data_IF_891663138227
#
_entry.id   IF_891663138227
#
_cell.length_a   1.000
_cell.length_b   1.000
_cell.length_c   1.000
_cell.angle_alpha   90.00
_cell.angle_beta   90.00
_cell.angle_gamma   90.00
#
_symmetry.space_group_name_H-M   'P 1'
#
loop_
_entity.id
_entity.type
_entity.pdbx_description
1 polymer ?
#
# COMPACT_ATOMS: atom_id res chain seq x y z
N UNK A 1 -6.47 15.55 16.41
CA UNK A 1 -5.94 15.08 14.98
C UNK A 1 -4.64 16.18 14.58
N UNK A 2 -5.33 17.20 14.42
CA UNK A 2 -4.50 18.01 13.37
C UNK A 2 -3.36 18.93 14.11
N UNK A 3 -3.50 18.62 15.46
CA UNK A 3 -2.03 19.15 15.62
C UNK A 3 -1.00 17.53 15.84
N UNK A 4 -1.53 16.82 16.18
CA UNK A 4 -0.24 15.47 15.71
C UNK A 4 -0.22 15.39 14.59
N UNK A 5 -1.18 15.39 13.69
CA UNK A 5 -0.53 15.89 12.20
C UNK A 5 0.53 16.51 11.72
N UNK A 6 0.63 17.81 12.18
CA UNK A 6 1.47 18.89 12.21
C UNK A 6 2.54 18.53 12.76
N UNK A 7 2.53 18.07 14.30
CA UNK A 7 4.09 17.68 14.66
C UNK A 7 4.74 16.39 14.87
N UNK A 8 4.16 15.50 14.73
CA UNK A 8 4.28 14.42 14.33
C UNK A 8 5.50 14.19 13.04
N UNK A 9 5.43 14.90 12.08
CA UNK A 9 6.20 15.02 11.19
C UNK A 9 7.20 15.67 11.39
N UNK A 10 7.65 16.94 12.25
CA UNK A 10 8.65 17.06 13.12
C UNK A 10 9.82 16.75 13.73
N UNK A 11 9.12 15.24 14.62
CA UNK A 11 10.33 14.33 15.42
C UNK A 11 10.93 13.42 14.22
N UNK A 12 10.76 13.15 13.10
CA UNK A 12 11.46 12.53 12.03
C UNK A 12 12.62 13.40 11.38
N UNK A 13 13.69 12.92 11.33
CA UNK A 13 14.84 13.68 10.24
C UNK A 13 13.93 13.73 8.79
N UNK A 14 14.76 15.34 8.25
CA UNK A 14 14.10 15.41 6.79
C UNK A 14 14.88 15.16 6.06
N UNK A 15 16.61 15.40 6.64
CA UNK A 15 17.87 14.79 5.71
C UNK A 15 17.28 13.36 4.72
N UNK A 16 17.47 13.32 3.66
CA UNK A 16 16.94 12.31 2.82
C UNK A 16 15.69 11.70 2.60
N UNK A 17 15.03 12.50 3.42
CA UNK A 17 13.12 12.01 3.79
C UNK A 17 12.12 12.67 2.40
N UNK A 18 12.17 11.68 1.68
CA UNK A 18 10.84 12.03 0.27
C UNK A 18 9.84 11.89 0.82
N UNK A 19 9.22 11.49 1.77
CA UNK A 19 7.85 11.40 1.57
C UNK A 19 7.50 10.87 3.49
N UNK A 20 6.49 11.29 3.86
CA UNK A 20 6.30 10.59 4.75
C UNK A 20 4.75 10.47 5.18
N UNK A 21 3.60 9.08 5.30
CA UNK A 21 2.57 9.21 5.16
C UNK A 21 1.75 8.70 6.12
N UNK A 22 0.58 9.06 6.41
CA UNK A 22 0.17 8.03 7.94
C UNK A 22 -1.01 6.85 6.98
N UNK A 23 -1.13 6.26 7.41
CA UNK A 23 -2.33 5.04 7.25
C UNK A 23 -3.08 4.50 8.25
N UNK A 24 -4.06 3.79 7.43
CA UNK A 24 -5.04 2.45 8.43
C UNK A 24 -5.74 3.52 9.25
N UNK A 25 -6.40 2.66 10.31
CA UNK A 25 -7.89 3.12 10.92
C UNK A 25 -7.45 4.48 11.96
N UNK A 26 -6.19 4.55 12.40
CA UNK A 26 -5.63 5.14 12.93
C UNK A 26 -6.07 6.91 12.61
N UNK A 27 -5.87 6.94 11.35
CA UNK A 27 -6.16 7.91 10.77
C UNK A 27 -7.15 8.78 9.90
N UNK A 28 -7.78 7.49 9.69
CA UNK A 28 -9.58 7.36 8.69
C UNK A 28 -10.69 7.20 9.84
N UNK A 29 -10.94 6.40 10.79
CA UNK A 29 -11.82 6.02 11.16
C UNK A 29 -12.19 6.85 12.13
N UNK A 30 -13.67 7.43 12.09
CA UNK A 30 -14.25 8.46 12.61
C UNK A 30 -14.95 8.59 14.03
N UNK A 31 -14.95 7.35 14.21
CA UNK A 31 -15.18 6.47 15.97
C UNK A 31 -14.37 6.91 16.99
N UNK A 32 -14.93 7.73 18.16
CA UNK A 32 -14.38 8.62 19.25
C UNK A 32 -13.13 7.54 20.41
N UNK A 33 -13.12 5.90 19.86
CA UNK A 33 -11.91 5.50 20.52
C UNK A 33 -10.69 5.38 19.39
N UNK A 34 -10.39 6.64 19.27
CA UNK A 34 -9.20 6.83 18.36
C UNK A 34 -8.18 6.78 19.01
N UNK A 35 -7.96 7.50 20.59
CA UNK A 35 -7.29 7.43 21.52
C UNK A 35 -5.76 6.41 21.60
N UNK A 36 -6.85 5.08 21.69
CA UNK A 36 -6.29 3.89 22.28
C UNK A 36 -5.82 3.09 20.77
N UNK A 37 -6.06 3.53 19.40
CA UNK A 37 -5.61 2.60 18.05
C UNK A 37 -3.69 3.43 17.88
N UNK A 38 -3.26 2.44 17.40
CA UNK A 38 -1.88 2.83 16.91
C UNK A 38 -1.96 3.07 15.54
N UNK A 39 -1.37 4.26 15.80
CA UNK A 39 -0.93 5.31 14.15
C UNK A 39 0.21 4.34 13.34
N UNK A 40 -0.54 4.01 12.20
CA UNK A 40 1.01 3.17 11.39
C UNK A 40 1.25 4.20 10.84
N UNK A 41 2.35 4.55 9.49
CA UNK A 41 3.27 5.12 9.50
C UNK A 41 4.28 4.51 8.23
N UNK A 42 4.43 5.71 7.71
CA UNK A 42 5.49 4.97 6.47
C UNK A 42 5.91 6.01 5.98
N UNK A 43 7.56 5.80 5.72
CA UNK A 43 8.41 6.87 5.59
C UNK A 43 9.64 6.41 4.29
N UNK A 44 9.72 6.93 3.35
CA UNK A 44 10.41 6.52 2.17
C UNK A 44 11.31 7.67 2.38
N UNK A 45 13.08 7.20 1.99
CA UNK A 45 14.12 7.96 2.19
C UNK A 45 14.69 7.74 1.13
N UNK A 46 15.90 8.56 0.54
CA UNK A 46 16.65 8.06 -0.70
C UNK A 46 18.01 7.32 0.12
N UNK A 47 18.32 7.17 1.54
CA UNK A 47 19.23 6.74 1.97
C UNK A 47 18.91 6.16 3.33
N UNK A 48 18.36 5.20 3.66
CA UNK A 48 18.02 4.43 5.03
C UNK A 48 18.77 4.63 6.00
N UNK A 49 20.59 3.78 5.69
CA UNK A 49 21.43 3.96 6.48
C UNK A 49 21.96 5.78 7.48
N UNK A 50 21.89 6.32 6.45
CA UNK A 50 22.05 7.77 7.04
C UNK A 50 20.75 8.07 7.85
N UNK A 51 19.84 8.15 7.01
CA UNK A 51 18.73 8.34 8.04
C UNK A 51 18.21 7.39 9.33
N UNK A 52 18.53 6.13 9.35
CA UNK A 52 18.64 5.61 10.68
C UNK A 52 20.05 6.27 11.37
N UNK A 53 20.71 6.96 11.05
CA UNK A 53 21.93 7.37 11.74
C UNK A 53 21.33 8.11 12.41
N UNK A 54 20.85 9.29 11.89
CA UNK A 54 20.18 10.05 12.52
C UNK A 54 19.21 10.30 13.78
N UNK A 55 18.11 9.40 13.09
CA UNK A 55 17.11 9.08 13.81
C UNK A 55 17.22 7.97 15.02
N UNK A 56 18.27 7.45 14.89
CA UNK A 56 19.37 7.37 16.58
C UNK A 56 19.47 8.09 17.62
N UNK A 57 20.32 9.18 16.45
CA UNK A 57 20.44 10.38 17.42
C UNK A 57 19.47 11.19 18.25
N UNK A 58 17.96 11.25 17.40
CA UNK A 58 17.26 12.03 17.74
C UNK A 58 16.08 11.03 18.30
N UNK A 59 15.66 9.82 17.92
CA UNK A 59 14.94 8.99 18.67
C UNK A 59 15.32 7.76 19.24
N UNK A 60 16.48 8.35 19.76
CA UNK A 60 17.35 6.67 20.24
C UNK A 60 16.12 5.61 21.01
N UNK A 61 15.10 5.75 22.11
CA UNK A 61 13.96 5.25 22.49
C UNK A 61 13.06 4.63 21.40
N UNK A 62 13.11 4.84 20.12
CA UNK A 62 12.36 4.64 19.17
C UNK A 62 12.95 2.70 18.96
N UNK A 63 13.95 2.31 18.54
CA UNK A 63 14.57 1.27 18.77
C UNK A 63 14.63 0.95 19.79
N UNK A 64 14.84 -1.16 19.25
CA UNK A 64 14.74 -2.12 20.18
C UNK A 64 16.38 -2.04 20.63
N UNK A 65 16.80 -2.77 22.01
CA UNK A 65 17.96 -2.99 22.71
C UNK A 65 18.90 -3.23 21.78
N UNK A 66 18.93 -4.89 21.31
CA UNK A 66 19.75 -5.29 19.96
C UNK A 66 20.03 -4.09 18.87
N UNK A 67 19.06 -3.08 18.40
CA UNK A 67 19.50 -2.54 17.28
C UNK A 67 20.17 -0.87 17.53
N UNK A 68 19.86 -0.75 18.77
CA UNK A 68 20.83 0.31 19.58
C UNK A 68 22.24 -0.30 19.83
N UNK A 69 22.30 -1.34 20.02
CA UNK A 69 23.90 -1.64 20.58
C UNK A 69 24.52 -1.73 18.97
N UNK A 70 24.28 -2.92 18.39
CA UNK A 70 24.46 -2.64 16.72
C UNK A 70 24.63 -1.72 16.03
N UNK A 71 23.39 -0.85 15.86
CA UNK A 71 23.30 0.60 15.59
C UNK A 71 23.05 0.11 13.70
N UNK A 72 23.01 1.34 12.93
CA UNK A 72 22.28 2.11 11.95
C UNK A 72 22.72 0.63 10.83
N UNK A 73 24.04 -0.09 10.40
CA UNK A 73 24.58 -0.56 9.79
C UNK A 73 23.84 -2.25 9.86
N UNK A 74 23.28 -2.89 11.21
CA UNK A 74 22.73 -3.81 11.45
C UNK A 74 21.49 -3.64 11.27
N UNK A 75 20.61 -2.53 11.35
CA UNK A 75 19.28 -2.42 10.95
C UNK A 75 19.37 -2.15 9.36
N UNK A 76 19.90 -1.70 8.75
CA UNK A 76 19.87 -1.05 7.20
C UNK A 76 20.41 -2.60 6.87
N UNK A 77 21.27 -3.73 6.95
CA UNK A 77 21.25 -5.04 6.43
C UNK A 77 19.84 -5.55 6.97
N UNK A 78 19.35 -5.53 8.02
CA UNK A 78 17.94 -6.51 8.11
C UNK A 78 16.46 -5.52 7.64
N UNK A 79 16.90 -4.33 6.92
CA UNK A 79 15.99 -3.58 5.64
C UNK A 79 16.24 -4.40 4.95
N UNK A 80 17.06 -4.72 4.14
CA UNK A 80 17.62 -4.99 2.88
C UNK A 80 16.89 -6.33 2.58
N UNK A 81 16.75 -7.26 3.47
CA UNK A 81 15.99 -8.71 3.31
C UNK A 81 14.82 -8.69 2.72
N UNK A 82 13.95 -9.39 2.09
CA UNK A 82 12.16 -9.39 2.10
C UNK A 82 11.81 -8.18 1.40
N UNK A 83 10.44 -7.16 2.14
CA UNK A 83 9.88 -6.22 1.58
C UNK A 83 10.96 -4.80 1.21
N UNK A 84 12.05 -4.98 2.29
CA UNK A 84 12.79 -3.72 2.04
C UNK A 84 12.11 -2.62 3.17
N UNK A 85 11.67 -2.54 4.09
CA UNK A 85 11.26 -2.05 4.96
C UNK A 85 11.52 -2.59 6.32
N UNK A 86 11.88 -1.45 7.70
CA UNK A 86 12.45 -1.98 8.80
C UNK A 86 11.36 -0.70 9.27
N UNK A 87 10.71 -1.35 10.33
CA UNK A 87 9.50 -1.23 11.43
C UNK A 87 10.09 -0.81 12.78
N UNK A 88 9.82 0.27 13.63
CA UNK A 88 9.68 1.16 14.46
C UNK A 88 8.54 0.89 14.81
N UNK A 89 7.99 -0.26 15.97
CA UNK A 89 6.87 -0.35 16.57
C UNK A 89 6.82 0.19 18.34
N UNK A 90 5.65 0.82 18.39
CA UNK A 90 5.13 1.12 19.95
C UNK A 90 5.75 2.02 20.62
N UNK A 91 6.24 3.23 19.72
CA UNK A 91 7.24 4.39 20.54
C UNK A 91 5.72 5.28 20.81
N UNK A 92 5.71 6.32 21.45
CA UNK A 92 4.62 7.09 22.19
C UNK A 92 4.63 8.60 21.81
N UNK A 93 3.74 9.16 20.94
CA UNK A 93 3.82 10.46 20.64
C UNK A 93 2.39 10.91 20.79
N UNK A 94 2.35 12.56 21.67
CA UNK A 94 1.16 12.69 22.28
C UNK A 94 0.27 12.31 23.01
N UNK A 95 0.55 10.77 23.18
CA UNK A 95 -0.33 10.31 24.11
C UNK A 95 -1.11 9.06 22.96
N UNK A 96 -0.69 8.53 21.95
CA UNK A 96 -0.41 7.88 20.97
C UNK A 96 0.09 6.66 20.76
N UNK A 97 0.01 5.62 20.66
CA UNK A 97 1.14 4.76 20.21
C UNK A 97 1.19 5.30 18.62
N UNK A 98 2.51 5.29 18.24
CA UNK A 98 2.90 4.95 16.68
C UNK A 98 3.97 3.16 16.39
N UNK A 99 3.08 3.48 15.19
CA UNK A 99 4.36 2.36 14.30
C UNK A 99 4.88 3.14 12.99
N UNK A 100 6.09 2.84 12.74
CA UNK A 100 6.53 3.62 11.35
C UNK A 100 7.36 2.51 10.73
N UNK A 101 7.36 2.49 9.21
CA UNK A 101 8.01 1.42 8.42
C UNK A 101 8.89 2.85 7.67
N UNK A 102 10.55 2.36 7.52
CA UNK A 102 11.32 3.14 6.65
C UNK A 102 11.99 1.84 5.41
N UNK A 103 12.26 2.95 4.28
CA UNK A 103 12.23 2.33 3.15
C UNK A 103 12.86 3.01 2.24
N UNK A 104 13.83 2.43 1.45
CA UNK A 104 14.51 3.34 0.70
C UNK A 104 13.67 3.27 -0.85
N UNK A 105 13.89 4.82 -1.41
CA UNK A 105 12.89 5.17 -2.24
C UNK A 105 13.19 4.48 -3.75
N UNK A 106 14.18 3.84 -3.89
CA UNK A 106 14.43 2.86 -4.91
C UNK A 106 13.66 1.71 -4.65
N UNK A 107 13.36 1.20 -3.65
CA UNK A 107 13.14 -0.11 -3.44
C UNK A 107 11.62 -0.10 -3.22
N UNK A 108 11.02 1.13 -3.10
CA UNK A 108 9.45 1.94 -2.99
C UNK A 108 9.01 1.49 -4.34
N UNK A 109 10.07 2.11 -5.01
CA UNK A 109 9.50 2.63 -6.60
C UNK A 109 9.21 1.17 -7.00
N UNK A 110 10.11 0.28 -6.50
CA UNK A 110 10.53 -1.01 -7.13
C UNK A 110 9.29 -1.81 -6.91
N UNK A 111 8.46 -1.57 -5.55
CA UNK A 111 7.28 -2.83 -5.14
C UNK A 111 6.10 -1.88 -5.91
N UNK A 112 6.43 -0.57 -5.97
CA UNK A 112 4.65 0.42 -6.66
C UNK A 112 4.77 -0.67 -8.14
N UNK A 113 5.65 -0.30 -8.78
CA UNK A 113 5.77 -0.48 -10.44
C UNK A 113 6.06 -2.09 -11.06
N UNK A 114 6.04 -2.98 -10.19
CA UNK A 114 6.65 -4.44 -10.03
C UNK A 114 5.75 -5.29 -9.53
N UNK A 115 5.25 -4.76 -8.18
CA UNK A 115 4.25 -5.89 -7.47
C UNK A 115 5.34 -7.16 -6.78
N UNK A 116 6.86 -6.70 -6.44
CA UNK A 116 7.94 -7.71 -6.31
C UNK A 116 6.98 -8.71 -4.93
N UNK A 117 6.34 -7.58 -4.24
CA UNK A 117 6.25 -7.91 -2.84
C UNK A 117 4.66 -7.71 -1.79
N UNK A 118 3.97 -6.99 -3.01
CA UNK A 118 2.57 -6.49 -3.12
C UNK A 118 2.63 -6.14 -1.47
N UNK A 119 3.83 -5.57 -0.99
CA UNK A 119 3.55 -4.66 0.35
C UNK A 119 3.26 -3.37 0.31
N UNK A 120 4.12 -2.57 -0.05
CA UNK A 120 3.75 -1.52 -0.35
C UNK A 120 2.95 -0.76 -1.77
N UNK A 121 3.05 -1.52 -2.74
CA UNK A 121 2.26 -1.40 -3.37
C UNK A 121 0.35 -1.81 -2.98
N UNK A 122 0.23 -2.67 -2.25
CA UNK A 122 -0.78 -2.83 -1.74
C UNK A 122 -1.38 -1.49 -0.59
N UNK A 123 -0.46 -1.55 0.20
CA UNK A 123 -0.99 -0.03 0.86
C UNK A 123 -1.30 0.97 0.00
N UNK A 124 -0.77 1.24 -1.15
CA UNK A 124 -0.89 2.70 -1.98
C UNK A 124 -1.64 2.57 -2.85
N UNK A 125 -2.75 1.58 -2.78
CA UNK A 125 -3.75 0.86 -3.59
C UNK A 125 -4.95 1.85 -2.87
N UNK A 126 -4.65 1.81 -0.92
CA UNK A 126 -5.82 2.15 -0.01
C UNK A 126 -5.56 4.16 0.04
N UNK A 127 -6.55 4.39 0.54
CA UNK A 127 -6.42 5.48 1.11
C UNK A 127 -5.43 5.69 2.20
N UNK A 128 -3.97 6.88 1.65
CA UNK A 128 -2.89 7.29 2.72
C UNK A 128 -3.26 8.58 2.96
N UNK A 129 -2.71 9.50 4.21
CA UNK A 129 -2.58 10.99 4.24
C UNK A 129 -1.72 10.91 4.27
N UNK A 130 -1.01 11.99 3.43
CA UNK A 130 0.70 12.48 2.78
C UNK A 130 0.53 13.71 3.86
N UNK A 131 1.35 13.48 4.79
CA UNK A 131 1.84 14.34 6.30
C UNK A 131 3.08 15.14 5.74
N UNK A 132 4.26 14.84 4.92
CA UNK A 132 5.16 15.23 4.24
C UNK A 132 6.04 14.89 2.91
N UNK A 133 5.90 15.68 2.28
CA UNK A 133 6.23 15.36 0.58
C UNK A 133 7.23 16.45 0.28
N UNK A 134 8.37 15.44 -0.77
CA UNK A 134 9.24 17.20 -1.38
C UNK A 134 8.31 17.73 -2.75
N UNK A 135 8.65 18.53 -2.93
CA UNK A 135 7.83 19.06 -3.73
C UNK A 135 7.59 18.34 -4.97
N UNK A 136 8.38 17.61 -5.55
CA UNK A 136 8.41 16.91 -6.76
C UNK A 136 7.39 15.39 -6.58
N UNK A 137 7.26 15.73 -5.21
CA UNK A 137 6.01 14.87 -5.07
C UNK A 137 4.31 15.70 -5.19
N UNK A 138 4.24 16.33 -4.34
CA UNK A 138 3.16 17.12 -4.22
C UNK A 138 3.05 17.52 -5.25
N UNK A 139 2.96 18.11 -6.34
CA UNK A 139 2.71 18.35 -7.49
C UNK A 139 2.23 17.46 -9.02
N UNK A 140 1.92 16.54 -8.44
CA UNK A 140 1.84 15.09 -10.02
C UNK A 140 0.50 16.62 -11.00
N UNK A 141 0.97 16.49 -12.18
CA UNK A 141 0.14 16.64 -12.88
C UNK A 141 -0.54 15.47 -13.84
N UNK A 142 -1.47 14.78 -13.56
CA UNK A 142 -1.83 13.67 -14.24
C UNK A 142 -2.39 13.97 -15.79
N UNK A 143 -2.10 14.91 -16.31
CA UNK A 143 -1.70 15.48 -17.90
C UNK A 143 -0.81 15.11 -18.06
N UNK A 144 0.55 14.58 -17.46
CA UNK A 144 1.75 13.49 -17.91
C UNK A 144 1.67 12.44 -17.80
N UNK A 145 0.19 11.74 -17.23
CA UNK A 145 0.35 10.07 -16.99
C UNK A 145 -0.07 9.70 -18.02
N UNK A 146 0.61 9.56 -19.26
CA UNK A 146 0.90 9.03 -20.22
C UNK A 146 1.03 7.22 -19.99
N UNK A 147 -0.19 6.43 -20.28
CA UNK A 147 -0.51 5.08 -19.88
C UNK A 147 0.58 4.08 -21.14
N UNK A 148 0.33 4.69 -22.09
CA UNK A 148 0.46 4.35 -23.32
C UNK A 148 2.11 4.27 -23.59
N UNK A 149 3.25 4.82 -22.87
CA UNK A 149 4.52 5.09 -23.39
C UNK A 149 5.33 3.59 -22.24
N UNK A 150 6.31 3.24 -22.80
CA UNK A 150 7.27 2.07 -22.02
C UNK A 150 7.79 2.92 -20.77
N UNK A 151 7.81 2.71 -19.76
CA UNK A 151 7.98 2.84 -18.38
C UNK A 151 9.45 2.47 -18.71
N UNK A 152 10.16 3.59 -17.92
CA UNK A 152 11.22 3.33 -17.60
C UNK A 152 11.51 3.81 -16.08
N UNK A 153 11.49 2.56 -15.65
CA UNK A 153 11.32 2.24 -13.84
C UNK A 153 12.68 3.19 -13.12
N UNK A 154 13.64 3.08 -13.95
CA UNK A 154 14.94 3.93 -13.32
C UNK A 154 14.82 5.30 -13.09
N UNK A 155 14.11 5.97 -14.36
CA UNK A 155 13.89 7.27 -14.22
C UNK A 155 12.70 7.82 -14.12
N UNK A 156 11.46 7.23 -13.70
CA UNK A 156 10.10 7.55 -13.22
C UNK A 156 10.67 8.26 -11.52
N UNK A 157 9.92 9.25 -11.49
CA UNK A 157 10.12 9.72 -9.78
C UNK A 157 8.94 9.14 -9.27
N UNK A 158 8.94 9.27 -7.77
CA UNK A 158 8.39 8.37 -7.03
C UNK A 158 6.23 9.04 -7.08
N UNK A 159 6.17 9.85 -7.62
CA UNK A 159 4.93 10.27 -7.96
C UNK A 159 4.31 9.86 -9.04
N UNK A 160 4.69 9.81 -9.78
CA UNK A 160 4.52 8.16 -11.54
C UNK A 160 4.18 7.06 -10.66
N UNK A 161 5.34 6.69 -10.25
CA UNK A 161 5.12 5.34 -9.75
C UNK A 161 3.96 4.83 -8.68
N UNK A 162 3.43 6.10 -7.82
CA UNK A 162 1.86 6.04 -7.00
C UNK A 162 1.12 5.95 -7.87
N UNK A 163 1.22 6.96 -9.15
CA UNK A 163 0.08 7.06 -9.54
C UNK A 163 -0.62 5.62 -10.74
N UNK A 164 0.85 5.00 -10.90
CA UNK A 164 0.82 4.05 -12.33
C UNK A 164 0.37 2.99 -11.42
N UNK A 165 0.78 2.82 -9.99
CA UNK A 165 0.57 1.72 -8.85
C UNK A 165 -1.06 1.21 -8.79
N UNK A 166 -1.91 2.63 -9.25
CA UNK A 166 -2.92 2.99 -8.41
C UNK A 166 -3.68 2.15 -10.06
N UNK A 167 -3.57 2.97 -11.34
CA UNK A 167 -3.64 2.33 -12.38
C UNK A 167 -4.01 1.27 -12.55
N UNK A 168 -2.71 0.56 -12.47
CA UNK A 168 -2.51 -0.74 -12.42
C UNK A 168 -3.33 -1.39 -11.69
N UNK A 169 -3.79 -1.08 -10.43
CA UNK A 169 -4.67 -1.96 -9.22
C UNK A 169 -6.05 -1.68 -9.88
N UNK A 170 -6.63 -1.01 -10.40
CA UNK A 170 -7.66 -0.48 -11.23
C UNK A 170 -7.56 -1.31 -12.42
N UNK A 171 -7.03 -1.13 -13.20
CA UNK A 171 -6.94 -1.99 -14.33
C UNK A 171 -7.12 -3.83 -14.21
N UNK A 172 -6.10 -4.38 -13.13
CA UNK A 172 -6.18 -5.36 -12.31
C UNK A 172 -7.70 -5.51 -12.16
N UNK A 173 -8.40 -4.98 -11.66
CA UNK A 173 -9.80 -5.18 -10.93
C UNK A 173 -10.76 -5.42 -11.88
N UNK A 174 -10.45 -4.08 -12.50
CA UNK A 174 -11.67 -4.54 -14.17
C UNK A 174 -11.47 -5.60 -14.92
N UNK A 175 -10.04 -5.73 -15.16
CA UNK A 175 -9.59 -7.42 -15.60
C UNK A 175 -10.13 -8.28 -15.09
N UNK A 176 -9.99 -8.27 -13.77
CA UNK A 176 -10.81 -9.48 -12.89
C UNK A 176 -12.15 -9.36 -12.85
N UNK A 177 -12.91 -8.30 -13.28
CA UNK A 177 -14.68 -7.99 -13.46
C UNK A 177 -15.22 -8.88 -14.64
N UNK A 178 -14.28 -8.26 -15.71
CA UNK A 178 -14.83 -8.97 -16.70
C UNK A 178 -14.63 -10.23 -17.27
N UNK A 179 -14.16 -11.22 -16.28
CA UNK A 179 -15.10 -12.36 -16.46
C UNK A 179 -15.92 -13.07 -15.97
N UNK A 180 -17.01 -12.18 -14.64
CA UNK A 180 -17.71 -12.03 -14.21
C UNK A 180 -19.21 -12.42 -15.03
N UNK A 181 -20.11 -12.83 -14.87
CA UNK A 181 -21.38 -12.87 -15.91
C UNK A 181 -22.30 -11.42 -15.86
N UNK A 182 -22.13 -10.46 -14.59
CA UNK A 182 -22.64 -9.43 -15.00
C UNK A 182 -21.32 -8.52 -15.81
N UNK A 183 -21.91 -7.24 -15.95
CA UNK A 183 -21.29 -6.49 -16.81
C UNK A 183 -21.43 -4.84 -16.56
N UNK A 184 -22.03 -4.98 -15.32
CA UNK A 184 -22.20 -3.54 -14.83
C UNK A 184 -21.78 -3.78 -12.95
N UNK A 185 -20.77 -2.98 -12.78
CA UNK A 185 -20.85 -3.17 -10.90
C UNK A 185 -20.85 -1.81 -10.17
N UNK A 186 -20.79 -1.69 -8.99
CA UNK A 186 -20.51 -0.48 -8.46
C UNK A 186 -19.47 -0.14 -8.23
N UNK A 187 -19.26 0.99 -7.57
CA UNK A 187 -17.70 1.38 -7.72
C UNK A 187 -16.85 0.75 -6.22
N UNK A 188 -18.15 0.31 -5.18
CA UNK A 188 -17.85 -0.21 -4.22
C UNK A 188 -17.44 -1.79 -4.44
N UNK A 189 -17.93 -2.56 -5.68
CA UNK A 189 -17.36 -4.22 -6.01
C UNK A 189 -15.75 -3.20 -6.18
N UNK A 190 -15.20 -2.69 -7.00
CA UNK A 190 -13.95 -2.15 -7.72
C UNK A 190 -13.36 -1.97 -6.49
N UNK A 191 -13.54 -1.03 -5.33
CA UNK A 191 -12.63 -1.14 -4.04
C UNK A 191 -12.27 -1.94 -3.64
N UNK A 192 -13.50 -2.95 -3.16
CA UNK A 192 -13.20 -4.19 -2.89
C UNK A 192 -12.21 -4.93 -3.29
N UNK A 193 -12.49 -4.96 -4.62
CA UNK A 193 -11.51 -6.04 -5.64
C UNK A 193 -9.93 -5.56 -5.66
N UNK A 194 -9.89 -4.34 -5.65
CA UNK A 194 -8.70 -3.40 -5.41
C UNK A 194 -7.75 -3.71 -4.17
N UNK A 195 -8.68 -3.65 -2.96
CA UNK A 195 -8.50 -3.80 -1.63
C UNK A 195 -7.55 -5.36 -1.46
N UNK A 196 -8.46 -6.15 -2.18
CA UNK A 196 -8.54 -7.90 -2.30
C UNK A 196 -7.13 -8.16 -2.55
N UNK A 197 -6.31 -7.30 -3.76
CA UNK A 197 -5.11 -7.99 -4.58
C UNK A 197 -4.36 -7.73 -3.15
N UNK A 198 -4.09 -7.52 -1.98
CA UNK A 198 -3.52 -7.08 -1.03
C UNK A 198 -3.56 -8.07 0.09
N UNK A 199 -4.86 -8.70 -0.30
CA UNK A 199 -5.05 -9.25 0.88
C UNK A 199 -5.28 -10.87 0.59
N UNK A 200 -5.62 -11.18 -0.47
CA UNK A 200 -5.84 -12.55 -1.32
C UNK A 200 -4.94 -13.46 -0.92
N UNK A 201 -3.64 -13.33 -0.46
CA UNK A 201 -2.78 -14.43 -0.24
C UNK A 201 -1.91 -14.06 1.44
N UNK A 202 -2.63 -12.89 2.03
CA UNK A 202 -1.93 -12.84 3.18
C UNK A 202 -1.67 -13.69 4.42
N UNK A 203 -1.37 -14.16 4.74
CA UNK A 203 -1.02 -15.22 5.68
C UNK A 203 -1.62 -15.15 7.01
N UNK A 204 -1.92 -13.94 7.15
CA UNK A 204 -2.81 -12.84 8.90
C UNK A 204 -4.13 -12.84 8.47
N UNK A 205 -4.60 -12.99 7.23
CA UNK A 205 -6.07 -13.18 7.06
C UNK A 205 -6.81 -14.55 7.34
N UNK A 206 -5.83 -15.23 6.93
CA UNK A 206 -6.33 -16.82 7.65
C UNK A 206 -6.28 -16.78 9.24
N UNK A 207 -5.40 -16.47 9.97
CA UNK A 207 -5.40 -16.34 11.02
C UNK A 207 -5.59 -15.82 12.32
N UNK A 208 -5.59 -14.09 11.90
CA UNK A 208 -5.15 -13.39 12.72
C UNK A 208 -6.03 -11.78 12.27
N UNK A 209 -6.62 -11.66 11.68
CA UNK A 209 -7.30 -10.94 10.83
C UNK A 209 -8.86 -10.81 10.58
N UNK A 210 -9.35 -9.60 11.20
CA UNK A 210 -10.56 -9.66 10.87
C UNK A 210 -11.24 -9.92 9.27
N UNK A 211 -12.65 -10.62 9.59
CA UNK A 211 -12.96 -11.37 8.29
C UNK A 211 -13.61 -10.68 7.34
N UNK A 212 -14.07 -8.79 7.98
CA UNK A 212 -14.73 -8.02 7.10
C UNK A 212 -13.91 -6.99 7.38
N UNK A 213 -13.22 -6.96 7.76
CA UNK A 213 -11.79 -6.18 7.37
C UNK A 213 -11.66 -5.00 6.34
N UNK A 214 -11.46 -5.56 4.99
CA UNK A 214 -11.74 -5.37 3.52
C UNK A 214 -13.02 -4.41 3.57
N UNK A 215 -14.26 -4.45 3.74
CA UNK A 215 -15.59 -4.25 4.01
C UNK A 215 -15.28 -2.81 4.81
N UNK A 216 -15.32 -3.17 6.09
CA UNK A 216 -14.92 -2.07 6.92
C UNK A 216 -13.84 -0.86 6.78
N UNK A 217 -12.86 -1.64 5.64
CA UNK A 217 -11.88 -0.39 5.09
C UNK A 217 -12.59 0.66 3.85
N UNK A 218 -13.07 -0.04 2.89
CA UNK A 218 -14.21 0.56 2.92
C UNK A 218 -15.08 1.71 3.01
N UNK A 219 -15.81 1.26 3.88
CA UNK A 219 -17.05 2.08 4.63
C UNK A 219 -16.16 3.33 5.18
N UNK A 220 -15.36 2.76 6.16
CA UNK A 220 -14.58 3.96 6.92
C UNK A 220 -14.49 4.80 5.41
N UNK A 221 -13.87 4.93 4.56
CA UNK A 221 -12.83 5.63 3.86
C UNK A 221 -13.31 5.67 2.27
N UNK A 222 -14.81 5.35 2.07
CA UNK A 222 -14.82 5.41 0.71
C UNK A 222 -15.35 6.33 0.34
N UNK A 223 -15.53 7.92 0.26
CA UNK A 223 -15.25 8.95 0.13
C UNK A 223 -13.73 9.18 -0.69
N UNK A 224 -12.71 8.88 0.00
CA UNK A 224 -11.57 8.93 0.21
C UNK A 224 -10.99 8.22 -1.19
N UNK A 225 -11.69 6.83 -1.33
CA UNK A 225 -11.81 5.95 -2.69
C UNK A 225 -11.86 6.93 -3.72
N UNK A 226 -13.22 7.24 -3.63
CA UNK A 226 -13.37 7.82 -4.87
C UNK A 226 -12.61 9.08 -5.56
N UNK A 227 -12.63 9.67 -4.50
CA UNK A 227 -11.22 10.90 -4.68
C UNK A 227 -9.75 10.19 -5.78
N UNK A 228 -9.40 9.46 -4.52
CA UNK A 228 -8.40 8.47 -5.24
C UNK A 228 -8.31 8.04 -6.51
N UNK A 229 -9.56 7.37 -7.44
CA UNK A 229 -9.88 6.67 -8.39
C UNK A 229 -10.57 7.39 -9.48
N UNK A 230 -11.62 8.11 -9.21
CA UNK A 230 -12.03 8.98 -10.19
C UNK A 230 -11.18 9.34 -11.38
N UNK A 231 -9.99 10.14 -11.50
CA UNK A 231 -9.57 10.47 -12.31
C UNK A 231 -9.00 9.31 -13.49
N UNK A 232 -8.33 8.18 -13.04
CA UNK A 232 -7.97 6.93 -13.52
C UNK A 232 -9.55 6.33 -14.24
N UNK A 233 -10.54 6.67 -13.51
CA UNK A 233 -12.04 5.75 -13.98
C UNK A 233 -12.27 6.85 -15.50
N UNK A 234 -12.22 8.25 -15.39
CA UNK A 234 -12.09 8.88 -16.37
C UNK A 234 -10.98 9.26 -17.46
N UNK A 235 -9.96 8.34 -17.16
CA UNK A 235 -8.85 8.32 -17.81
C UNK A 235 -9.20 7.14 -18.90
N UNK A 236 -9.64 5.89 -17.78
CA UNK A 236 -10.22 4.49 -19.11
C UNK A 236 -11.29 5.01 -19.83
N UNK A 237 -12.21 5.60 -19.28
CA UNK A 237 -13.58 5.50 -20.32
C UNK A 237 -12.95 6.31 -21.70
N UNK A 238 -12.28 7.58 -21.54
CA UNK A 238 -11.81 8.38 -22.66
C UNK A 238 -10.78 7.14 -23.14
N UNK A 239 -9.81 6.30 -23.04
CA UNK A 239 -9.17 5.36 -23.86
C UNK A 239 -9.95 4.48 -24.22
N UNK A 240 -10.92 4.28 -23.24
CA UNK A 240 -11.67 2.91 -24.20
C UNK A 240 -13.14 3.40 -24.06
N UNK A 241 -14.00 4.49 -24.78
CA UNK A 241 -15.26 4.94 -24.25
C UNK A 241 -16.33 4.00 -25.14
N UNK A 242 -15.81 2.63 -26.06
CA UNK A 242 -16.64 1.85 -26.19
C UNK A 242 -17.13 0.29 -25.34
N UNK A 243 -15.64 0.52 -24.54
CA UNK A 243 -15.94 -0.48 -23.42
C UNK A 243 -16.34 -0.67 -22.17
N UNK A 244 -15.67 1.22 -21.83
CA UNK A 244 -16.32 1.83 -20.33
C UNK A 244 -16.78 2.57 -20.32
N UNK A 245 -17.92 2.44 -19.29
CA UNK A 245 -19.02 3.81 -19.50
C UNK A 245 -19.22 3.99 -17.80
N UNK A 246 -19.45 5.36 -17.75
CA UNK A 246 -19.22 4.97 -16.09
C UNK A 246 -20.32 5.98 -15.34
N UNK A 247 -21.42 5.58 -15.16
CA UNK A 247 -22.34 6.34 -14.43
C UNK A 247 -22.06 7.40 -12.40
N UNK A 248 -21.45 8.30 -12.54
CA UNK A 248 -21.16 9.22 -11.77
C UNK A 248 -22.14 9.03 -10.41
N UNK A 249 -23.28 9.66 -10.64
CA UNK A 249 -24.15 9.58 -9.97
C UNK A 249 -24.83 8.45 -9.82
N UNK A 250 -24.96 7.41 -9.70
CA UNK A 250 -25.16 5.91 -9.42
C UNK A 250 -23.78 5.43 -8.93
N UNK A 251 -22.75 5.68 -8.95
CA UNK A 251 -21.41 5.15 -9.00
C UNK A 251 -21.15 3.80 -9.52
N UNK A 252 -21.71 3.72 -10.70
CA UNK A 252 -21.48 2.83 -11.32
C UNK A 252 -20.30 2.57 -12.63
N UNK A 253 -20.13 1.54 -13.10
CA UNK A 253 -18.91 1.10 -14.23
C UNK A 253 -19.88 0.07 -14.90
N UNK A 254 -19.82 0.24 -15.96
CA UNK A 254 -20.10 -0.85 -17.02
C UNK A 254 -19.25 -1.31 -18.01
N UNK A 255 -18.58 -2.88 -17.93
CA UNK A 255 -17.58 -3.06 -18.75
C UNK A 255 -18.15 -3.94 -19.63
N UNK A 256 -18.43 -3.50 -21.42
CA UNK A 256 -18.15 -4.22 -22.66
C UNK A 256 -17.16 -5.26 -22.84
N UNK A 257 -16.93 -5.91 -22.73
CA UNK A 257 -15.65 -7.26 -23.37
C UNK A 257 -15.88 -7.47 -24.31
N UNK A 258 -14.47 -7.09 -24.41
CA UNK A 258 -14.04 -6.66 -26.00
C UNK A 258 -12.47 -7.37 -25.91
N UNK A 259 -11.85 -7.36 -27.01
CA UNK A 259 -10.34 -8.32 -27.41
C UNK A 259 -9.46 -6.70 -26.78
N UNK A 260 -9.57 -5.74 -27.50
CA UNK A 260 -9.20 -4.34 -27.02
C UNK A 260 -8.91 -4.24 -25.54
N UNK A 261 -10.29 -3.98 -24.95
CA UNK A 261 -9.93 -4.13 -23.65
C UNK A 261 -9.16 -4.79 -22.36
N UNK A 262 -9.34 -5.99 -23.09
CA UNK A 262 -8.18 -7.44 -22.63
C UNK A 262 -6.52 -7.10 -23.00
N UNK A 263 -6.33 -6.20 -23.94
CA UNK A 263 -5.17 -6.10 -24.68
C UNK A 263 -4.56 -4.88 -23.59
N UNK A 264 -5.63 -3.85 -23.58
CA UNK A 264 -5.00 -2.81 -23.67
C UNK A 264 -4.94 -3.07 -21.95
N UNK A 265 -5.71 -3.77 -20.90
CA UNK A 265 -5.58 -3.82 -19.74
C UNK A 265 -4.16 -5.02 -19.03
N UNK A 266 -3.98 -5.84 -19.72
CA UNK A 266 -3.16 -6.68 -20.10
C UNK A 266 -1.18 -5.58 -19.94
N UNK A 267 -1.83 -4.93 -21.40
CA UNK A 267 -0.61 -4.04 -21.38
C UNK A 267 0.06 -2.79 -19.97
N UNK A 268 -1.22 -2.64 -19.65
CA UNK A 268 -1.22 -1.42 -18.35
C UNK A 268 -0.51 -2.52 -17.43
N UNK A 269 -0.76 -3.84 -16.78
CA UNK A 269 -0.15 -4.55 -15.99
C UNK A 269 1.35 -5.32 -16.24
N UNK A 270 1.68 -5.25 -17.79
CA UNK A 270 2.78 -6.20 -18.18
C UNK A 270 4.06 -6.06 -17.68
N UNK A 271 4.60 -5.01 -16.70
CA UNK A 271 5.40 -5.12 -15.80
C UNK A 271 5.57 -5.96 -14.95
N UNK A 272 4.30 -5.98 -14.34
CA UNK A 272 4.24 -7.03 -13.58
C UNK A 272 3.54 -8.90 -13.95
N UNK A 273 3.71 -8.87 -15.29
CA UNK A 273 3.48 -10.08 -16.21
C UNK A 273 4.69 -10.51 -17.12
N UNK A 274 5.96 -10.32 -16.62
CA UNK A 274 7.03 -10.64 -17.54
C UNK A 274 7.29 -12.05 -17.02
N UNK A 275 6.60 -12.69 -16.18
CA UNK A 275 6.42 -14.45 -16.12
C UNK A 275 5.49 -14.89 -16.56
N UNK A 276 4.03 -14.39 -16.96
CA UNK A 276 2.97 -14.87 -17.66
C UNK A 276 2.90 -14.99 -19.17
N UNK A 277 3.54 -14.41 -19.85
CA UNK A 277 3.38 -13.58 -21.04
C UNK A 277 2.80 -14.67 -22.08
N UNK A 278 2.59 -15.87 -21.99
CA UNK A 278 2.84 -17.53 -22.43
C UNK A 278 1.90 -18.30 -22.49
N UNK A 279 0.64 -18.27 -21.75
CA UNK A 279 -0.14 -19.37 -20.68
C UNK A 279 -1.80 -18.86 -21.18
N UNK A 280 -2.24 -19.95 -21.75
CA UNK A 280 -3.50 -20.05 -22.26
C UNK A 280 -4.73 -19.73 -21.09
N UNK A 281 -4.21 -20.12 -19.86
CA UNK A 281 -5.08 -19.44 -18.59
C UNK A 281 -4.83 -18.35 -18.19
N UNK A 282 -4.86 -17.16 -18.57
CA UNK A 282 -3.98 -15.72 -17.59
C UNK A 282 -4.59 -15.18 -16.73
N UNK A 283 -5.98 -15.10 -16.25
CA UNK A 283 -6.41 -14.39 -15.13
C UNK A 283 -6.11 -15.39 -13.68
N UNK A 284 -6.52 -16.49 -13.72
CA UNK A 284 -6.54 -17.54 -12.54
C UNK A 284 -5.21 -17.80 -12.11
N UNK A 285 -3.81 -17.38 -13.38
CA UNK A 285 -2.77 -17.50 -12.64
C UNK A 285 -2.14 -16.50 -12.40
N UNK A 286 -1.96 -15.35 -13.32
CA UNK A 286 -2.11 -13.91 -12.12
C UNK A 286 -2.24 -13.80 -10.96
N UNK A 287 -3.49 -14.36 -10.84
CA UNK A 287 -4.18 -14.19 -9.39
C UNK A 287 -3.42 -15.51 -8.59
N UNK A 288 -3.00 -16.29 -9.03
CA UNK A 288 -2.24 -17.39 -8.40
C UNK A 288 -0.80 -16.75 -7.77
N UNK A 289 -0.21 -16.09 -8.79
CA UNK A 289 0.84 -15.59 -8.79
C UNK A 289 1.25 -14.35 -7.50
N UNK A 290 -0.19 -13.47 -7.28
CA UNK A 290 -0.12 -12.27 -6.33
C UNK A 290 -0.25 -12.80 -5.11
N UNK A 291 -0.97 -13.62 -5.04
CA UNK A 291 -1.49 -14.59 -3.71
C UNK A 291 -0.10 -15.06 -3.64
N UNK A 292 0.92 -16.09 -4.29
CA UNK A 292 2.35 -16.33 -3.34
C UNK A 292 2.82 -15.07 -3.56
N UNK A 293 3.45 -13.48 -3.69
CA UNK A 293 3.64 -12.78 -3.57
C UNK A 293 3.57 -12.27 -2.46
N UNK A 294 1.98 -12.12 -2.13
CA UNK A 294 1.40 -11.35 -0.96
C UNK A 294 1.38 -12.65 0.35
N UNK A 295 1.67 -13.72 -0.20
CA UNK A 295 1.66 -15.13 1.20
C UNK A 295 3.69 -14.73 1.63
N UNK A 296 4.72 -15.23 0.72
CA UNK A 296 5.56 -14.39 1.24
C UNK A 296 6.47 -13.83 1.64
N UNK A 297 5.47 -12.69 1.43
CA UNK A 297 6.41 -11.24 2.09
C UNK A 297 5.35 -11.23 3.27
N UNK A 298 4.47 -11.20 3.86
CA UNK A 298 3.88 -11.62 4.93
C UNK A 298 4.33 -12.37 5.78
N UNK A 299 4.88 -13.48 5.54
CA UNK A 299 5.72 -14.50 6.23
C UNK A 299 7.30 -13.42 6.56
N UNK A 300 7.73 -12.81 5.44
CA UNK A 300 9.11 -12.32 5.23
C UNK A 300 8.96 -11.17 6.88
N UNK A 301 7.80 -10.68 6.27
CA UNK A 301 7.44 -9.47 7.47
C UNK A 301 7.46 -9.96 9.00
N UNK A 302 6.57 -10.97 9.05
CA UNK A 302 6.39 -11.52 10.48
C UNK A 302 7.60 -12.03 11.50
N UNK A 303 8.69 -12.85 10.56
CA UNK A 303 10.02 -13.21 10.68
C UNK A 303 10.38 -11.91 11.47
N UNK A 304 10.73 -11.03 10.60
CA UNK A 304 11.68 -10.07 10.57
C UNK A 304 10.97 -8.82 12.33
N UNK A 305 9.98 -9.03 11.95
CA UNK A 305 9.39 -7.97 12.93
C UNK A 305 9.55 -8.76 14.69
N UNK A 306 9.29 -10.24 14.69
CA UNK A 306 9.61 -11.14 15.67
C UNK A 306 11.11 -10.75 16.02
N UNK A 307 12.22 -10.25 15.39
CA UNK A 307 13.48 -10.53 15.78
C UNK A 307 14.03 -8.90 15.83
N UNK A 308 12.43 -7.62 15.16
CA UNK A 308 13.58 -6.38 15.56
C UNK A 308 13.05 -5.49 16.36
N UNK A 309 11.27 -6.50 17.18
CA UNK A 309 10.49 -5.68 17.93
C UNK A 309 10.70 -6.18 19.28
N UNK A 310 10.04 -5.45 20.70
CA UNK A 310 11.02 -5.66 21.67
C UNK A 310 10.27 -6.98 21.61
N UNK A 311 9.78 -7.98 22.65
CA UNK A 311 9.38 -9.34 22.61
C UNK A 311 8.03 -8.84 23.48
N UNK A 312 8.03 -7.85 24.24
CA UNK A 312 6.64 -7.77 25.20
C UNK A 312 5.55 -6.85 24.26
N UNK A 313 5.97 -6.14 23.38
CA UNK A 313 5.31 -5.74 22.64
C UNK A 313 4.79 -6.61 21.43
N UNK A 314 5.50 -7.66 20.65
CA UNK A 314 5.30 -8.09 20.07
C UNK A 314 4.17 -9.20 20.49
N UNK A 315 4.27 -10.16 22.05
CA UNK A 315 3.18 -10.69 22.06
C UNK A 315 1.97 -10.09 22.13
N UNK A 316 1.86 -8.74 22.87
CA UNK A 316 0.44 -8.08 22.56
C UNK A 316 0.12 -8.04 21.79
N UNK A 317 0.76 -7.24 20.89
CA UNK A 317 0.32 -6.94 19.30
C UNK A 317 -0.46 -8.26 18.69
N UNK A 318 0.04 -9.51 19.27
CA UNK A 318 -0.44 -10.86 18.49
C UNK A 318 -1.75 -11.49 19.24
N UNK A 319 -1.57 -11.28 20.14
CA UNK A 319 -3.26 -11.00 21.74
C UNK A 319 -4.06 -10.19 20.60
N UNK A 320 -3.64 -8.84 20.33
CA UNK A 320 -4.77 -7.91 20.20
C UNK A 320 -5.20 -8.43 18.77
N UNK A 321 -4.48 -9.08 18.03
CA UNK A 321 -4.67 -9.61 16.31
C UNK A 321 -5.40 -10.50 16.57
N UNK A 322 -5.08 -11.79 17.02
CA UNK A 322 -6.20 -12.70 17.79
C UNK A 322 -7.66 -12.62 18.33
N UNK A 323 -7.44 -11.54 19.10
CA UNK A 323 -9.12 -11.13 19.33
C UNK A 323 -9.88 -10.57 18.75
N UNK A 324 -9.41 -9.74 17.68
CA UNK A 324 -10.44 -9.27 16.82
C UNK A 324 -10.63 -10.51 15.87
N UNK A 325 -9.55 -11.42 15.40
CA UNK A 325 -10.35 -12.68 14.80
C UNK A 325 -11.41 -13.26 15.30
N UNK A 326 -11.61 -13.68 16.77
CA UNK A 326 -12.29 -14.31 16.88
C UNK A 326 -13.24 -13.33 17.03
N UNK A 327 -13.40 -12.53 17.64
CA UNK A 327 -14.72 -11.50 17.41
C UNK A 327 -14.77 -11.06 15.82
N UNK A 328 -14.54 -11.21 15.19
CA UNK A 328 -15.22 -11.22 13.67
C UNK A 328 -15.45 -12.48 13.06
N UNK A 329 -15.31 -13.62 13.80
CA UNK A 329 -16.21 -14.91 13.17
C UNK A 329 -17.75 -14.66 13.90
#
# INVERSE_FOLDING_TARGET
MNIFRREIVKIFPKTNTNLICGYGSGFFQQNSKVEEKMIDMMICVNDSLSWHKENIQQNHQHYSGLMKLFGPKLISTLQRCGEKVYFNTGSQFLGHSIKYGVIDSNSFKDDLLLWKNMYISGRFHKPIEMLYSTPQIKNLDLHQFNVDKPVNIQKCDLSFAIHRNRFMALSTAILMLSIEKENTFLFRNIFQRISNLSYGGDVRTYFAEDTKKVEKIINGSYSKFVDIYQPYFKILSDTLPNDIFIDEDKHTITIIKSSKLNEYLKYTIEPILQELYTKKSFIPQFNKILQKRVFWSSISQAIKCSITVKPSISIRYIIRKMNKFMNSQ
#
